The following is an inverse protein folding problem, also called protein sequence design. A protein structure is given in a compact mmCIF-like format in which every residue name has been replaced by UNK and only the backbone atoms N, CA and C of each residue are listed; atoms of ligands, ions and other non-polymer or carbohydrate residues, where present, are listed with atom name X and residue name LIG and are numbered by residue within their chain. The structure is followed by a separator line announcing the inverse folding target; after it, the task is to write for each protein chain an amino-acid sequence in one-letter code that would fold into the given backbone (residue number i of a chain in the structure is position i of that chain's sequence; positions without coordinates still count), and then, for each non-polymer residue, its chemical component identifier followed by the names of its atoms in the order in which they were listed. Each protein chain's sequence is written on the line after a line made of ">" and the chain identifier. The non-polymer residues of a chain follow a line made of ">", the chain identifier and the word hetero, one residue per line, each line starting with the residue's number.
data_IF_656665267439
#
_entry.id   IF_656665267439
#
_cell.length_a   1.000
_cell.length_b   1.000
_cell.length_c   1.000
_cell.angle_alpha   90.00
_cell.angle_beta   90.00
_cell.angle_gamma   90.00
#
_symmetry.space_group_name_H-M   'P 1'
#
loop_
_entity.id
_entity.type
_entity.pdbx_description
1 polymer ?
#
# COMPACT_ATOMS: atom_id res chain seq x y z
N UNK A 1 -4.98 60.56 -0.35
CA UNK A 1 -5.77 59.81 1.03
C UNK A 1 -5.45 58.33 0.04
N UNK A 2 -4.98 57.63 1.37
CA UNK A 2 -5.10 55.89 1.00
C UNK A 2 -4.71 54.93 -0.16
N UNK A 3 -3.45 54.37 0.14
CA UNK A 3 -3.66 53.02 0.45
C UNK A 3 -3.85 52.07 -0.07
N UNK A 4 -2.61 50.95 -0.58
CA UNK A 4 -2.97 50.09 -0.85
C UNK A 4 -3.12 49.14 -2.12
N UNK A 5 -2.29 49.24 -3.08
CA UNK A 5 -2.44 48.03 -4.31
C UNK A 5 -1.16 47.95 -4.08
N UNK A 6 -1.12 46.85 -3.12
CA UNK A 6 -0.05 45.65 -3.68
C UNK A 6 0.04 44.52 -2.61
N UNK A 7 -0.93 43.87 -2.42
CA UNK A 7 -1.17 43.05 -1.91
C UNK A 7 -1.85 41.48 -2.92
N UNK A 8 -1.33 41.30 -3.69
CA UNK A 8 -2.18 39.94 -4.52
C UNK A 8 -1.12 39.15 -5.38
N UNK A 9 -0.45 39.46 -4.80
CA UNK A 9 0.99 38.14 -5.69
C UNK A 9 1.52 37.73 -4.73
N UNK A 10 1.28 37.28 -3.13
CA UNK A 10 1.64 36.40 -2.34
C UNK A 10 1.13 35.60 -1.95
N UNK A 11 -0.26 35.00 -2.29
CA UNK A 11 -1.05 34.25 -2.00
C UNK A 11 -1.35 33.36 -2.85
N UNK A 12 -0.49 33.20 -3.84
CA UNK A 12 -0.41 31.99 -5.07
C UNK A 12 0.81 30.70 -4.81
N UNK A 13 1.43 31.04 -3.65
CA UNK A 13 2.39 29.74 -3.29
C UNK A 13 1.76 29.01 -2.03
N UNK A 14 1.45 29.00 -1.92
CA UNK A 14 0.45 28.00 -0.69
C UNK A 14 -0.41 26.80 -1.04
N UNK A 15 -0.22 26.90 -2.52
CA UNK A 15 -1.31 25.36 -2.69
C UNK A 15 -0.60 24.40 -3.84
N UNK A 16 0.70 23.91 -3.40
CA UNK A 16 1.68 23.00 -4.65
C UNK A 16 2.60 22.09 -3.28
N UNK A 17 2.02 21.91 -2.10
CA UNK A 17 1.92 20.72 -1.64
C UNK A 17 0.99 19.42 -1.60
N UNK A 18 0.72 19.53 -2.48
CA UNK A 18 0.75 17.93 -3.13
C UNK A 18 2.06 16.89 -3.11
N UNK A 19 2.53 16.29 -1.76
CA UNK A 19 3.42 15.54 -2.00
C UNK A 19 3.17 14.49 -2.74
N UNK A 20 3.55 14.44 -3.68
CA UNK A 20 3.43 13.33 -4.45
C UNK A 20 3.87 11.83 -3.46
N UNK A 21 3.17 11.10 -3.75
CA UNK A 21 3.78 9.91 -2.59
C UNK A 21 4.85 9.59 -4.50
N UNK A 22 5.86 9.11 -3.28
CA UNK A 22 7.22 8.39 -4.50
C UNK A 22 7.33 7.09 -3.70
N UNK A 23 7.92 6.13 -4.80
CA UNK A 23 8.55 5.07 -4.36
C UNK A 23 9.44 5.00 -3.37
N UNK A 24 10.34 5.78 -2.55
CA UNK A 24 10.87 5.92 -1.94
C UNK A 24 10.75 6.26 -0.74
N UNK A 25 9.25 6.74 -0.46
CA UNK A 25 8.62 7.14 0.75
C UNK A 25 8.04 5.50 1.23
N UNK A 26 7.91 4.50 0.16
CA UNK A 26 7.29 3.11 0.11
C UNK A 26 7.96 2.12 0.59
N UNK A 27 9.32 2.63 0.47
CA UNK A 27 10.29 1.34 0.57
C UNK A 27 10.63 1.41 2.48
N UNK A 28 10.88 0.17 2.64
CA UNK A 28 11.22 0.06 4.05
C UNK A 28 9.85 -1.19 4.74
N UNK A 29 9.88 -1.50 6.36
CA UNK A 29 8.82 -2.18 7.07
C UNK A 29 7.99 -1.33 7.15
N UNK A 30 6.60 -2.31 6.93
CA UNK A 30 5.60 -1.63 7.15
C UNK A 30 4.81 -2.83 8.12
N UNK A 31 4.07 -2.26 9.02
CA UNK A 31 3.40 -2.74 10.02
C UNK A 31 1.59 -2.74 9.60
N UNK A 32 1.05 -3.61 9.52
CA UNK A 32 -0.17 -3.77 9.69
C UNK A 32 -1.04 -3.80 10.43
N UNK A 33 -1.29 -3.02 11.25
CA UNK A 33 -2.40 -2.12 12.40
C UNK A 33 -4.01 -2.75 12.41
N UNK A 34 -4.25 -2.13 11.45
CA UNK A 34 -5.69 -2.94 11.12
C UNK A 34 -6.26 -3.70 9.83
N UNK A 35 -6.97 -4.16 10.01
CA UNK A 35 -7.72 -4.93 8.47
C UNK A 35 -9.03 -4.33 8.46
N UNK A 36 -9.75 -4.26 7.54
CA UNK A 36 -11.03 -4.09 7.21
C UNK A 36 -11.74 -3.81 5.88
N UNK A 37 -12.80 -4.74 5.78
CA UNK A 37 -13.37 -4.71 4.61
C UNK A 37 -13.64 -3.40 3.75
N UNK A 38 -13.67 -2.93 2.92
CA UNK A 38 -13.77 -2.18 2.02
C UNK A 38 -15.29 -1.84 2.14
N UNK A 39 -16.28 -0.47 2.13
CA UNK A 39 -17.54 0.00 2.46
C UNK A 39 -18.43 -1.28 1.24
N UNK A 40 -18.03 -1.71 0.11
CA UNK A 40 -18.62 -2.31 -1.06
C UNK A 40 -18.36 -3.67 -1.04
N UNK A 41 -17.30 -4.33 -0.02
CA UNK A 41 -17.70 -5.36 -0.36
C UNK A 41 -18.80 -6.35 -0.17
N UNK A 42 -18.68 -7.38 -1.26
CA UNK A 42 -19.47 -8.38 -1.20
C UNK A 42 -20.55 -8.69 0.49
N UNK A 43 -21.37 -9.40 0.51
CA UNK A 43 -22.00 -10.41 2.00
C UNK A 43 -20.94 -11.46 2.17
N UNK A 44 -21.21 -12.13 0.77
CA UNK A 44 -20.38 -13.32 0.97
C UNK A 44 -18.70 -13.32 1.14
N UNK A 45 -17.93 -12.27 1.17
CA UNK A 45 -16.59 -12.06 1.70
C UNK A 45 -16.67 -11.78 2.95
N UNK A 46 -17.96 -11.54 3.69
CA UNK A 46 -17.68 -11.38 5.42
C UNK A 46 -17.43 -12.74 5.95
N UNK A 47 -17.83 -13.48 5.73
CA UNK A 47 -18.18 -15.09 6.19
C UNK A 47 -16.18 -15.59 6.45
N UNK A 48 -16.00 -15.32 5.07
CA UNK A 48 -13.88 -15.86 4.79
C UNK A 48 -13.61 -15.19 5.49
N UNK A 49 -13.53 -13.42 5.59
CA UNK A 49 -13.17 -12.48 6.35
C UNK A 49 -12.96 -12.58 7.52
N UNK A 50 -13.30 -12.79 8.27
CA UNK A 50 -12.57 -13.07 9.75
C UNK A 50 -12.01 -13.93 10.35
N UNK A 51 -11.64 -14.99 9.42
CA UNK A 51 -10.11 -16.48 9.41
C UNK A 51 -9.29 -15.83 8.80
N UNK A 52 -9.65 -14.79 7.65
CA UNK A 52 -7.81 -14.17 7.02
C UNK A 52 -7.45 -12.97 7.30
N UNK A 53 -8.44 -12.11 8.56
CA UNK A 53 -8.01 -11.45 9.03
C UNK A 53 -6.99 -11.58 10.86
N UNK A 54 -7.55 -12.49 11.20
CA UNK A 54 -6.90 -13.02 12.10
C UNK A 54 -5.43 -13.07 12.09
N UNK A 55 -4.88 -13.93 11.15
CA UNK A 55 -3.35 -13.91 10.56
C UNK A 55 -2.62 -12.96 9.82
N UNK A 56 -3.50 -12.07 9.75
CA UNK A 56 -3.03 -10.34 9.16
C UNK A 56 -2.62 -9.34 9.70
N UNK A 57 -3.58 -9.21 11.09
CA UNK A 57 -3.04 -8.22 12.00
C UNK A 57 -1.36 -8.28 12.67
N UNK A 58 -0.75 -7.61 12.52
CA UNK A 58 0.46 -7.34 12.82
C UNK A 58 1.23 -8.02 12.19
N UNK A 59 1.28 -8.49 11.00
CA UNK A 59 2.01 -8.87 9.80
C UNK A 59 2.81 -7.84 9.23
N UNK A 60 3.85 -8.06 8.63
CA UNK A 60 4.48 -7.12 7.86
C UNK A 60 4.67 -7.26 6.61
N UNK A 61 4.96 -6.15 5.85
CA UNK A 61 5.35 -5.68 4.40
C UNK A 61 6.24 -5.02 4.14
N UNK A 62 7.37 -6.10 3.73
CA UNK A 62 9.03 -5.11 3.31
C UNK A 62 9.18 -4.96 2.23
N UNK A 63 9.60 -3.83 1.54
CA UNK A 63 9.76 -3.04 0.22
C UNK A 63 11.26 -2.73 0.31
N UNK A 64 12.09 -3.49 -0.62
CA UNK A 64 13.22 -3.25 -0.91
C UNK A 64 13.59 -1.87 -1.67
N UNK A 65 14.52 -1.38 -1.73
CA UNK A 65 15.10 -0.07 -2.89
C UNK A 65 14.97 -0.61 -4.25
N UNK A 66 15.97 -2.11 -4.26
CA UNK A 66 16.31 -2.92 -5.43
C UNK A 66 14.91 -3.30 -5.84
N UNK A 67 13.58 -3.27 -5.36
CA UNK A 67 12.60 -4.16 -6.02
C UNK A 67 12.17 -5.61 -5.82
N UNK A 68 12.82 -5.88 -4.53
CA UNK A 68 12.39 -6.92 -3.66
C UNK A 68 11.66 -6.40 -2.92
N UNK A 69 10.53 -7.72 -2.53
CA UNK A 69 9.77 -7.45 -1.69
C UNK A 69 9.64 -8.76 -0.51
N UNK A 70 9.10 -8.63 0.81
CA UNK A 70 8.23 -9.55 1.18
C UNK A 70 6.93 -9.55 2.02
N UNK A 71 5.70 -10.22 1.58
CA UNK A 71 4.73 -9.84 2.18
C UNK A 71 4.41 -11.02 2.98
N UNK A 72 4.03 -10.92 4.29
CA UNK A 72 3.97 -12.41 5.49
C UNK A 72 2.72 -12.58 4.86
N UNK A 73 1.60 -12.19 3.92
CA UNK A 73 0.25 -12.64 3.80
C UNK A 73 0.37 -13.29 2.49
N UNK A 74 0.98 -12.89 1.53
CA UNK A 74 1.28 -14.01 0.36
C UNK A 74 2.11 -15.29 0.78
N UNK A 75 3.24 -15.28 1.31
CA UNK A 75 3.46 -16.65 2.38
C UNK A 75 2.62 -17.48 2.62
N UNK A 76 1.43 -16.89 3.55
CA UNK A 76 0.53 -17.67 4.23
C UNK A 76 -0.68 -18.21 3.12
N UNK A 77 -0.89 -17.22 2.36
CA UNK A 77 -1.98 -18.31 1.63
C UNK A 77 -1.10 -18.88 0.19
N UNK A 78 0.08 -18.64 0.05
CA UNK A 78 0.90 -19.95 -0.57
C UNK A 78 1.29 -21.11 -0.43
N UNK A 79 1.34 -20.77 1.27
CA UNK A 79 1.57 -21.97 1.85
C UNK A 79 -0.15 -23.16 1.94
N UNK A 80 -1.36 -22.18 2.52
CA UNK A 80 -2.25 -22.63 2.71
C UNK A 80 -2.49 -23.85 0.92
N UNK A 81 -2.07 -22.62 -0.13
CA UNK A 81 -2.10 -23.55 -1.86
C UNK A 81 -1.04 -24.64 -2.09
N UNK A 82 -0.63 -24.88 -0.27
CA UNK A 82 0.43 -25.64 -0.82
C UNK A 82 1.57 -25.75 -1.60
N UNK A 83 1.75 -24.14 -1.87
CA UNK A 83 3.32 -23.83 -2.21
C UNK A 83 3.95 -22.96 -1.48
N UNK A 84 5.00 -22.01 -1.89
CA UNK A 84 6.10 -21.20 -1.08
C UNK A 84 6.86 -20.45 -2.33
N UNK A 85 6.67 -18.97 -2.13
CA UNK A 85 7.00 -18.27 -2.52
C UNK A 85 8.55 -17.85 -2.14
N UNK A 86 9.03 -18.57 -1.34
CA UNK A 86 10.64 -18.63 -0.97
C UNK A 86 11.18 -17.48 -0.74
N UNK A 87 10.13 -16.13 -0.35
CA UNK A 87 11.04 -14.92 -0.27
C UNK A 87 11.23 -13.77 -2.47
N UNK A 88 10.87 -14.97 -3.56
CA UNK A 88 10.68 -14.80 -4.39
C UNK A 88 9.95 -13.61 -5.49
N UNK A 89 9.80 -12.46 -4.37
CA UNK A 89 8.79 -11.68 -5.11
C UNK A 89 8.78 -10.07 -4.99
N UNK A 90 8.93 -9.48 -6.12
CA UNK A 90 9.07 -8.13 -6.75
C UNK A 90 8.14 -7.31 -6.54
N UNK A 91 8.50 -6.06 -6.75
CA UNK A 91 7.44 -4.94 -6.41
C UNK A 91 8.16 -3.71 -7.08
N UNK A 92 6.71 -3.09 -7.90
CA UNK A 92 7.20 -1.63 -8.55
C UNK A 92 5.71 -0.86 -8.00
N UNK A 93 6.27 0.46 -7.78
CA UNK A 93 5.21 1.45 -7.44
C UNK A 93 5.40 1.98 -8.95
N UNK A 94 3.46 1.96 -9.26
CA UNK A 94 3.18 3.34 -10.17
C UNK A 94 2.40 4.19 -9.75
N UNK A 95 3.24 5.33 -10.45
CA UNK A 95 3.22 7.06 -9.39
C UNK A 95 1.62 7.86 -9.93
N UNK A 96 1.53 6.92 -11.81
CA UNK A 96 0.15 7.99 -12.03
C UNK A 96 -1.35 7.13 -11.03
N UNK A 97 -1.58 5.54 -10.88
CA UNK A 97 -2.89 5.45 -9.62
C UNK A 97 -2.25 5.15 -8.29
N UNK A 98 -0.60 5.57 -8.13
CA UNK A 98 -0.18 5.35 -6.76
C UNK A 98 -0.63 3.84 -6.37
N UNK A 99 -0.54 2.90 -7.23
CA UNK A 99 -0.64 1.53 -6.79
C UNK A 99 0.79 0.74 -6.48
N UNK A 100 1.08 -0.22 -5.99
CA UNK A 100 1.44 -0.97 -5.72
C UNK A 100 1.68 -2.28 -6.33
N UNK A 101 1.89 -2.92 -7.48
CA UNK A 101 2.45 -4.07 -7.79
C UNK A 101 3.45 -5.32 -7.41
N UNK A 102 3.03 -6.35 -6.73
CA UNK A 102 3.98 -7.38 -6.41
C UNK A 102 3.49 -8.68 -7.18
N UNK A 103 4.80 -9.20 -7.43
CA UNK A 103 4.58 -10.34 -8.58
C UNK A 103 5.37 -11.33 -7.96
N UNK A 104 5.52 -12.08 -9.01
CA UNK A 104 6.45 -13.79 -8.66
C UNK A 104 7.37 -13.84 -9.52
N UNK A 105 8.57 -13.59 -8.95
CA UNK A 105 10.39 -13.64 -9.96
C UNK A 105 10.45 -12.24 -10.39
N UNK A 106 11.77 -12.06 -10.41
CA UNK A 106 12.34 -11.29 -11.33
C UNK A 106 12.51 -11.27 -12.49
N UNK A 107 11.69 -10.80 -13.53
CA UNK A 107 11.99 -11.00 -15.30
C UNK A 107 11.04 -10.36 -16.15
N UNK A 108 10.42 -11.50 -17.00
CA UNK A 108 9.91 -10.80 -18.25
C UNK A 108 8.60 -11.63 -17.94
N UNK A 109 8.46 -12.76 -17.53
CA UNK A 109 7.05 -13.02 -17.16
C UNK A 109 6.85 -13.05 -15.26
N UNK A 110 5.83 -12.02 -15.26
CA UNK A 110 5.64 -11.40 -13.94
C UNK A 110 4.21 -11.91 -13.72
N UNK A 111 3.44 -13.14 -12.82
CA UNK A 111 2.33 -13.12 -12.58
C UNK A 111 2.34 -12.37 -11.36
N UNK A 112 1.28 -11.45 -11.36
CA UNK A 112 0.80 -10.43 -10.28
C UNK A 112 0.21 -11.00 -9.42
N UNK A 113 0.82 -11.16 -8.48
CA UNK A 113 0.52 -11.98 -7.13
C UNK A 113 -0.89 -11.14 -6.15
N UNK A 114 -0.78 -10.26 -6.17
CA UNK A 114 -1.19 -8.61 -5.55
C UNK A 114 -0.90 -7.30 -5.93
N UNK A 115 -2.12 -6.84 -6.23
CA UNK A 115 -2.37 -4.71 -6.50
C UNK A 115 -3.02 -4.23 -5.52
N UNK A 116 -2.44 -3.52 -4.60
CA UNK A 116 -2.80 -2.58 -3.79
C UNK A 116 -2.25 -1.28 -4.00
N UNK A 117 -3.72 -0.40 -4.12
CA UNK A 117 -3.49 1.16 -4.14
C UNK A 117 -3.09 1.86 -3.05
N UNK A 118 -2.42 3.18 -3.05
CA UNK A 118 -1.69 2.93 -1.74
C UNK A 118 -2.44 4.65 -1.37
N UNK A 119 -2.95 5.47 0.13
CA UNK A 119 -3.66 6.48 0.14
C UNK A 119 -3.14 6.88 1.16
N UNK A 120 -3.13 7.75 1.53
CA UNK A 120 -2.38 9.15 2.64
C UNK A 120 -3.65 10.01 3.04
N UNK A 121 -3.59 9.58 4.33
CA UNK A 121 -4.67 10.89 4.92
C UNK A 121 -3.89 11.24 6.02
N UNK A 122 -2.89 12.55 5.88
CA UNK A 122 -2.13 13.21 6.81
C UNK A 122 -0.82 12.00 7.32
N UNK A 123 -1.18 11.43 8.44
CA UNK A 123 -0.07 10.81 8.89
C UNK A 123 -0.47 9.30 8.99
N UNK A 124 -1.78 8.89 8.10
CA UNK A 124 -2.18 7.42 8.14
C UNK A 124 -1.27 7.05 6.89
N UNK A 125 -1.53 5.77 6.54
CA UNK A 125 -1.64 5.26 5.39
C UNK A 125 -2.57 3.81 5.45
N UNK A 126 -3.27 3.61 4.27
CA UNK A 126 -3.86 2.85 3.90
C UNK A 126 -3.52 1.84 2.84
N UNK A 127 -3.35 1.13 2.64
CA UNK A 127 -2.79 -0.03 1.60
C UNK A 127 -4.31 -0.59 1.02
N UNK A 128 -5.01 -0.28 0.12
CA UNK A 128 -6.03 -1.09 -0.83
C UNK A 128 -6.12 -1.89 -1.74
N UNK A 129 -6.22 -3.21 -1.42
CA UNK A 129 -6.03 -4.40 -2.36
C UNK A 129 -7.06 -4.34 -3.48
N UNK A 130 -6.47 -4.10 -4.73
CA UNK A 130 -7.62 -3.96 -6.27
C UNK A 130 -8.72 -4.81 -5.80
N UNK A 131 -8.17 -6.18 -5.76
CA UNK A 131 -9.85 -8.15 -6.13
C UNK A 131 -9.55 -8.78 -4.66
N UNK A 132 -9.53 -7.77 -3.43
CA UNK A 132 -9.36 -8.47 -2.35
C UNK A 132 -10.41 -7.84 -1.41
N UNK A 133 -10.74 -6.92 -1.95
CA UNK A 133 -11.86 -5.60 -0.68
C UNK A 133 -11.29 -5.70 0.57
N UNK A 134 -10.08 -5.92 0.83
CA UNK A 134 -9.57 -6.09 2.33
C UNK A 134 -8.63 -4.26 1.96
N UNK A 135 -8.86 -3.78 3.09
CA UNK A 135 -7.72 -2.25 3.49
C UNK A 135 -6.85 -2.56 4.59
N UNK A 136 -5.78 -2.44 4.69
CA UNK A 136 -4.68 -2.27 5.41
C UNK A 136 -4.62 -1.15 5.67
N UNK A 137 -4.79 -0.76 7.22
CA UNK A 137 -4.50 0.66 7.99
C UNK A 137 -2.57 -0.14 8.35
N UNK A 138 -2.02 0.65 7.83
CA UNK A 138 -0.29 0.42 8.04
C UNK A 138 0.65 1.49 8.75
N UNK A 139 1.53 1.03 9.16
CA UNK A 139 2.49 1.95 10.28
C UNK A 139 3.89 1.64 9.45
N UNK A 140 4.71 2.47 9.04
CA UNK A 140 5.96 2.32 9.09
C UNK A 140 7.04 2.21 10.14
N UNK A 141 7.18 1.12 10.21
CA UNK A 141 8.35 0.64 11.39
C UNK A 141 9.56 1.84 10.99
N UNK A 142 9.92 2.45 12.48
CA UNK A 142 11.04 3.36 12.66
C UNK A 142 11.75 2.53 12.56
N UNK A 143 13.17 3.22 11.43
CA UNK A 143 14.28 2.64 11.79
C UNK A 143 14.92 2.78 13.01
#
# INVERSE_FOLDING_TARGET
>A
MKKTVLFSILLSVFFLNSIAQTKEELVGTWTVTKVSLAPNAPKEFKEGYDKMVKGMQHSTMEFEQDGKCKIAILELMAKEAGASLNGKTSWVYNEIDKSIIVSEGSGKSKDTLMKMYVKKEGKKYMFIGDETYLVFDVKKNKK
#
